data_IF_874622978610
#
_entry.id   IF_874622978610
#
_cell.length_a   1.000
_cell.length_b   1.000
_cell.length_c   1.000
_cell.angle_alpha   90.00
_cell.angle_beta   90.00
_cell.angle_gamma   90.00
#
_symmetry.space_group_name_H-M   'P 1'
#
loop_
_entity.id
_entity.type
_entity.pdbx_description
1 polymer ?
#
# COMPACT_ATOMS: atom_id res chain seq x y z
N UNK A 1 -8.02 25.87 14.68
CA UNK A 1 -8.16 25.50 13.55
C UNK A 1 -6.95 25.76 12.57
N UNK A 2 -5.93 24.71 12.46
CA UNK A 2 -4.65 24.85 11.69
C UNK A 2 -5.20 25.37 10.09
N UNK A 3 -4.74 26.39 10.00
CA UNK A 3 -4.60 26.30 8.37
C UNK A 3 -4.09 25.25 7.79
N UNK A 4 -5.00 24.59 7.31
CA UNK A 4 -4.68 23.18 6.55
C UNK A 4 -4.50 23.50 4.96
N UNK A 5 -3.09 23.67 4.57
CA UNK A 5 -3.45 24.08 3.04
C UNK A 5 -3.19 22.41 2.43
N UNK A 6 -4.22 22.87 1.57
CA UNK A 6 -4.37 21.48 0.62
C UNK A 6 -3.13 21.20 -0.02
N UNK A 7 -2.18 20.14 0.27
CA UNK A 7 -1.55 19.46 -0.97
C UNK A 7 -1.82 19.40 -2.32
N UNK A 8 -0.83 20.02 -2.54
CA UNK A 8 -1.24 20.21 -4.60
C UNK A 8 -0.34 19.43 -5.01
N UNK A 9 0.77 18.81 -3.72
CA UNK A 9 1.94 17.93 -4.84
C UNK A 9 1.87 16.35 -4.52
N UNK A 10 0.44 15.85 -4.45
CA UNK A 10 -0.08 14.55 -3.90
C UNK A 10 -0.66 14.25 -5.33
N UNK A 11 -0.96 13.56 -5.80
CA UNK A 11 -1.50 12.70 -6.47
C UNK A 11 -2.32 11.38 -6.26
N UNK A 12 -3.60 11.36 -6.39
CA UNK A 12 -4.15 9.87 -6.06
C UNK A 12 -4.38 8.98 -6.95
N UNK A 13 -4.28 7.70 -7.38
CA UNK A 13 -4.88 6.99 -8.43
C UNK A 13 -5.76 5.88 -7.91
N UNK A 14 -6.30 5.67 -8.28
CA UNK A 14 -7.61 3.86 -8.20
C UNK A 14 -6.29 3.21 -7.76
N UNK A 15 -6.02 2.03 -6.97
CA UNK A 15 -5.79 1.37 -7.05
C UNK A 15 -6.43 -0.23 -7.26
N UNK A 16 -7.10 -0.44 -6.23
CA UNK A 16 -8.43 -1.51 -6.14
C UNK A 16 -9.04 -1.29 -5.98
N UNK A 17 -10.68 -1.40 -6.35
CA UNK A 17 -11.64 -1.28 -6.04
C UNK A 17 -12.39 -1.61 -4.60
N UNK A 18 -12.92 -0.77 -4.12
CA UNK A 18 -13.53 -1.20 -2.60
C UNK A 18 -14.64 -2.36 -2.51
N UNK A 19 -14.43 -3.29 -3.16
CA UNK A 19 -15.75 -4.39 -3.47
C UNK A 19 -15.54 -5.18 -2.27
N UNK A 20 -16.26 -6.08 -1.70
CA UNK A 20 -16.84 -6.91 -0.92
C UNK A 20 -15.97 -7.85 -1.29
N UNK A 21 -14.98 -8.26 0.04
CA UNK A 21 -13.62 -9.11 -0.14
C UNK A 21 -12.51 -8.88 -1.43
N UNK A 22 -12.17 -7.67 -1.26
CA UNK A 22 -11.11 -7.30 -2.32
C UNK A 22 -10.28 -7.90 -2.25
N UNK A 23 -9.57 -8.28 -0.73
CA UNK A 23 -8.55 -9.45 -0.74
C UNK A 23 -8.91 -10.73 -0.60
N UNK A 24 -10.18 -11.15 -1.52
CA UNK A 24 -10.38 -12.78 -1.83
C UNK A 24 -9.04 -13.36 -2.56
N UNK A 25 -8.06 -14.28 -2.45
CA UNK A 25 -7.24 -15.03 -2.91
C UNK A 25 -6.05 -13.49 -3.41
N UNK A 26 -5.18 -13.92 -3.85
CA UNK A 26 -4.05 -12.61 -4.21
C UNK A 26 -4.63 -11.81 -5.95
N UNK A 27 -4.76 -10.33 -5.38
CA UNK A 27 -5.10 -9.64 -6.31
C UNK A 27 -4.04 -8.79 -6.28
N UNK A 28 -3.59 -7.52 -7.52
CA UNK A 28 -2.77 -6.99 -7.97
C UNK A 28 -3.33 -5.59 -8.23
N UNK A 29 -2.85 -4.08 -7.37
CA UNK A 29 -3.20 -3.10 -7.77
C UNK A 29 -3.10 -2.67 -9.45
N UNK A 30 -3.54 -1.89 -9.95
CA UNK A 30 -2.78 -1.26 -11.57
C UNK A 30 -1.24 -1.02 -11.17
N UNK A 31 -0.85 -0.64 -12.40
CA UNK A 31 0.63 -0.41 -12.79
C UNK A 31 0.85 1.05 -12.34
N UNK A 32 1.51 1.65 -11.49
CA UNK A 32 1.56 2.96 -11.46
C UNK A 32 3.02 3.03 -11.72
N UNK A 33 3.42 4.13 -12.51
CA UNK A 33 4.89 4.70 -12.72
C UNK A 33 4.68 5.70 -11.78
N UNK A 34 6.24 5.98 -10.91
CA UNK A 34 6.60 6.39 -9.80
C UNK A 34 7.53 7.57 -10.40
N UNK A 35 8.20 7.70 -11.64
CA UNK A 35 9.11 8.82 -12.43
C UNK A 35 10.04 9.19 -11.31
N UNK A 36 10.78 8.48 -10.31
CA UNK A 36 11.85 8.15 -9.70
C UNK A 36 11.70 8.97 -8.57
N UNK A 37 9.89 9.15 -8.53
CA UNK A 37 9.71 9.43 -6.43
C UNK A 37 9.70 8.46 -5.59
N UNK A 38 9.14 8.10 -4.61
CA UNK A 38 8.35 7.22 -3.80
C UNK A 38 6.94 6.95 -4.43
N UNK A 39 6.09 5.67 -3.70
CA UNK A 39 5.03 5.45 -3.43
C UNK A 39 3.92 5.47 -2.00
N UNK A 40 3.01 5.87 -2.28
CA UNK A 40 2.28 5.15 -1.12
C UNK A 40 0.72 4.81 -1.13
N UNK A 41 0.39 4.20 -0.61
CA UNK A 41 -0.82 3.33 -0.79
C UNK A 41 -1.66 3.46 0.26
N UNK A 42 -3.20 4.13 0.56
CA UNK A 42 -3.71 3.97 1.39
C UNK A 42 -4.68 2.59 1.41
N UNK A 43 -4.43 1.49 2.37
CA UNK A 43 -5.48 0.51 1.77
C UNK A 43 -6.66 0.81 2.88
N UNK A 44 -7.52 0.53 2.30
CA UNK A 44 -9.18 0.50 3.47
C UNK A 44 -9.71 -1.13 3.05
N UNK A 45 -9.41 -1.59 4.26
CA UNK A 45 -10.29 -3.18 3.98
C UNK A 45 -11.78 -2.72 4.89
N UNK A 46 -12.76 -3.64 4.14
CA UNK A 46 -14.05 -3.86 4.35
C UNK A 46 -14.42 -4.55 5.94
N UNK A 47 -15.01 -5.51 5.55
CA UNK A 47 -15.34 -6.53 6.70
C UNK A 47 -14.89 -8.08 6.71
N UNK A 48 -14.00 -8.31 7.59
CA UNK A 48 -13.06 -9.06 7.40
C UNK A 48 -12.92 -10.04 9.48
N UNK A 49 -13.94 -11.15 9.44
CA UNK A 49 -14.63 -11.64 10.63
C UNK A 49 -13.57 -12.88 11.21
N UNK A 50 -12.57 -12.90 10.24
CA UNK A 50 -11.73 -14.03 9.97
C UNK A 50 -10.78 -13.86 9.74
N UNK A 51 -10.42 -13.28 8.78
CA UNK A 51 -9.22 -13.38 7.63
C UNK A 51 -8.42 -12.38 7.76
N UNK A 52 -7.18 -12.51 7.90
CA UNK A 52 -5.80 -11.95 7.57
C UNK A 52 -5.44 -11.65 5.77
N UNK A 53 -4.77 -10.73 5.38
CA UNK A 53 -4.29 -10.70 4.50
C UNK A 53 -2.78 -10.33 3.81
N UNK A 54 -2.35 -11.09 3.20
CA UNK A 54 -0.39 -10.76 3.47
C UNK A 54 -0.73 -9.44 2.29
N UNK A 55 0.12 -8.26 2.65
CA UNK A 55 -0.01 -7.53 1.85
C UNK A 55 1.65 -7.39 1.42
N UNK A 56 1.54 -7.23 -0.02
CA UNK A 56 3.14 -7.26 -0.53
C UNK A 56 3.39 -5.69 -1.39
N UNK A 57 4.57 -5.25 -1.53
CA UNK A 57 4.65 -4.24 -2.58
C UNK A 57 5.35 -5.09 -4.08
N UNK A 58 5.18 -4.65 -5.37
CA UNK A 58 6.28 -5.20 -6.41
C UNK A 58 6.62 -4.08 -6.88
N UNK A 59 7.83 -3.82 -7.64
CA UNK A 59 8.03 -3.26 -8.29
C UNK A 59 8.34 -4.02 -9.49
N UNK A 60 8.45 -3.05 -10.86
CA UNK A 60 7.81 -3.57 -12.01
C UNK A 60 8.93 -2.70 -13.25
N UNK A 61 9.18 -3.00 -14.28
CA UNK A 61 9.76 -2.65 -14.94
C UNK A 61 8.98 -1.68 -16.60
N UNK A 62 7.90 -2.64 -16.51
CA UNK A 62 7.12 -2.01 -17.46
C UNK A 62 5.55 -2.20 -17.17
N UNK A 63 4.83 -1.32 -18.11
CA UNK A 63 3.59 -1.01 -18.00
C UNK A 63 2.90 -2.65 -18.11
N UNK A 64 3.35 -3.92 -18.24
CA UNK A 64 2.71 -5.06 -18.15
C UNK A 64 3.01 -5.92 -17.34
N UNK A 65 4.09 -5.65 -16.51
CA UNK A 65 4.35 -6.39 -14.97
C UNK A 65 5.15 -7.40 -15.54
N UNK A 66 5.85 -7.73 -17.03
CA UNK A 66 6.26 -9.05 -17.21
C UNK A 66 7.21 -9.11 -16.51
N UNK A 67 8.21 -8.52 -15.46
CA UNK A 67 9.24 -8.69 -15.05
C UNK A 67 8.88 -7.53 -13.36
N UNK A 68 8.23 -8.40 -13.02
CA UNK A 68 7.98 -7.53 -11.32
C UNK A 68 8.83 -8.32 -10.36
N UNK A 69 9.41 -7.71 -8.86
CA UNK A 69 9.82 -8.67 -7.32
C UNK A 69 9.54 -7.87 -6.51
N UNK A 70 9.20 -8.58 -5.44
CA UNK A 70 8.64 -8.14 -4.09
C UNK A 70 10.09 -7.02 -3.72
N UNK A 71 9.36 -5.89 -2.87
CA UNK A 71 10.24 -4.66 -2.45
C UNK A 71 10.31 -4.65 -0.84
N UNK A 72 11.04 -4.01 -0.99
CA UNK A 72 11.09 -3.60 1.17
C UNK A 72 10.20 -2.65 1.43
N UNK A 73 9.68 -2.16 2.26
CA UNK A 73 8.56 -0.80 2.28
C UNK A 73 8.15 -0.56 3.76
N UNK A 74 7.59 0.05 4.39
CA UNK A 74 7.49 0.67 5.37
C UNK A 74 5.42 0.88 5.82
N UNK A 75 4.91 0.46 6.80
CA UNK A 75 3.74 0.35 6.67
C UNK A 75 3.40 1.62 7.97
N UNK A 76 1.83 1.43 8.68
CA UNK A 76 1.61 1.87 9.53
C UNK A 76 -0.01 1.46 9.83
N UNK A 77 -0.47 1.39 10.98
CA UNK A 77 -1.86 1.21 10.90
C UNK A 77 -2.18 2.43 11.03
N UNK A 78 -3.33 2.97 10.58
CA UNK A 78 -4.21 4.12 10.86
C UNK A 78 -5.43 3.84 11.53
N UNK A 79 -5.29 4.72 12.97
CA UNK A 79 -6.82 4.11 13.99
C UNK A 79 -7.06 5.78 14.38
N UNK A 80 -7.57 5.89 15.76
CA UNK A 80 -7.82 6.87 15.75
C UNK A 80 -6.62 7.79 16.89
N UNK A 81 -5.60 7.25 16.77
CA UNK A 81 -4.13 6.72 16.99
C UNK A 81 -3.48 6.31 16.33
N UNK A 82 -3.04 6.60 15.23
CA UNK A 82 -1.74 5.67 14.38
C UNK A 82 -0.84 5.27 15.13
N UNK A 83 -0.55 3.93 14.39
CA UNK A 83 0.41 3.32 14.59
C UNK A 83 1.93 3.88 14.40
N UNK A 84 2.66 3.56 14.86
CA UNK A 84 4.63 3.65 14.06
C UNK A 84 4.38 3.10 13.19
N UNK A 85 5.62 4.10 12.37
CA UNK A 85 5.89 2.93 10.80
C UNK A 85 6.81 1.95 11.12
N UNK A 86 6.69 0.84 10.65
CA UNK A 86 7.17 -0.12 11.13
C UNK A 86 8.05 -0.94 9.85
N UNK A 87 9.04 -1.32 9.10
CA UNK A 87 9.59 -1.86 8.06
C UNK A 87 8.93 -3.60 8.07
N UNK A 88 8.81 -3.54 6.48
CA UNK A 88 8.34 -4.71 6.31
C UNK A 88 9.50 -5.20 5.51
N UNK A 89 9.43 -6.60 5.13
CA UNK A 89 10.33 -7.27 4.08
C UNK A 89 9.98 -7.85 2.89
N UNK A 90 10.29 -7.85 1.73
CA UNK A 90 9.91 -8.27 0.81
C UNK A 90 8.83 -9.68 1.00
N UNK A 91 8.90 -10.23 1.88
CA UNK A 91 7.96 -11.11 1.99
C UNK A 91 6.59 -10.16 2.73
N UNK A 92 6.68 -8.75 2.92
CA UNK A 92 5.06 -8.13 3.22
C UNK A 92 4.79 -8.01 4.65
N UNK A 93 3.45 -7.96 5.03
CA UNK A 93 3.22 -7.63 6.54
C UNK A 93 1.80 -8.73 6.05
N UNK A 94 1.16 -9.31 7.16
CA UNK A 94 -0.25 -9.59 7.06
C UNK A 94 -1.00 -8.68 8.13
N UNK A 95 -2.19 -8.59 7.65
CA UNK A 95 -3.40 -7.18 7.96
C UNK A 95 -3.65 -8.15 9.49
N UNK A 96 -4.21 -7.43 10.75
CA UNK A 96 -5.17 -7.93 11.95
C UNK A 96 -5.95 -8.09 11.00
N UNK A 97 -6.62 -9.61 12.00
CA UNK A 97 -8.18 -9.64 11.48
C UNK A 97 -9.29 -8.70 12.09
N UNK A 98 -10.07 -8.83 11.21
CA UNK A 98 -11.02 -7.55 12.34
C UNK A 98 -11.69 -7.15 10.61
N UNK A 99 -12.73 -5.28 10.84
CA UNK A 99 -13.36 -5.25 9.79
C UNK A 99 -12.74 -3.26 10.54
N UNK A 100 -12.73 -2.60 8.99
CA UNK A 100 -12.54 -1.59 8.80
C UNK A 100 -11.26 -1.20 9.31
N UNK A 101 -9.98 -1.58 9.31
CA UNK A 101 -8.98 -1.17 8.85
C UNK A 101 -8.32 -0.62 8.51
N UNK A 102 -7.53 0.22 8.32
CA UNK A 102 -6.62 1.57 7.34
C UNK A 102 -4.81 0.98 7.79
N UNK A 103 -4.46 0.43 6.90
CA UNK A 103 -2.96 1.00 6.60
C UNK A 103 -2.43 2.32 5.26
N UNK A 104 -1.32 2.90 5.98
CA UNK A 104 -0.75 3.41 5.28
C UNK A 104 0.65 2.60 5.00
N UNK A 105 0.96 2.92 3.70
CA UNK A 105 2.11 2.08 2.98
C UNK A 105 2.81 2.96 2.31
N UNK A 106 4.25 2.99 2.64
CA UNK A 106 5.22 3.55 1.76
C UNK A 106 6.28 3.08 1.12
N UNK A 107 6.61 2.99 -0.25
CA UNK A 107 7.72 2.80 -0.72
C UNK A 107 8.75 3.93 -1.10
N UNK A 108 9.48 3.76 -0.35
CA UNK A 108 10.63 5.15 -0.48
C UNK A 108 11.31 5.59 -1.98
N UNK A 109 11.41 5.79 -2.77
CA UNK A 109 12.33 6.27 -4.05
C UNK A 109 13.83 5.37 -3.94
N UNK A 110 14.21 5.38 -3.09
CA UNK A 110 15.79 4.40 -2.51
C UNK A 110 15.53 2.93 -2.83
N UNK A 111 14.01 2.48 -2.64
CA UNK A 111 14.08 1.00 -2.62
C UNK A 111 13.57 0.44 -4.30
N UNK A 112 13.25 1.46 -5.37
CA UNK A 112 13.50 1.31 -6.58
C UNK A 112 15.02 2.17 -7.62
N UNK A 113 15.43 2.04 -6.81
CA UNK A 113 16.56 2.84 -7.06
C UNK A 113 17.66 1.59 -7.52
N UNK A 114 17.56 0.65 -6.90
CA UNK A 114 18.61 -0.32 -6.99
C UNK A 114 18.05 -1.65 -7.82
N UNK A 115 17.04 -1.11 -9.09
CA UNK A 115 16.28 -2.75 -9.98
C UNK A 115 17.22 -1.00 -11.47
#
# INVERSE_FOLDING_TARGET
MGNLTIPSDLHFVKGLDPVADAFSGTVYSDIIEVMGEGICFLVYKGVGTTGTSTLTVEACDDVSASNSSAVVFWYKRVGTTDSGWTAATTSGFATTAGSSDMYLIAAPKDVFAST
#
